data_IF_535254372537
#
_entry.id   IF_535254372537
#
_cell.length_a   1.000
_cell.length_b   1.000
_cell.length_c   1.000
_cell.angle_alpha   90.00
_cell.angle_beta   90.00
_cell.angle_gamma   90.00
#
_symmetry.space_group_name_H-M   'P 1'
#
loop_
_entity.id
_entity.type
_entity.pdbx_description
1 polymer ?
#
# COMPACT_ATOMS: atom_id res chain seq x y z
N UNK A 1 -33.68 -13.80 -21.23
CA UNK A 1 -32.22 -14.87 -21.82
C UNK A 1 -30.87 -14.16 -21.30
N UNK A 2 -30.30 -14.96 -20.26
CA UNK A 2 -29.25 -14.59 -19.76
C UNK A 2 -27.80 -15.39 -20.11
N UNK A 3 -28.00 -14.46 -21.44
CA UNK A 3 -26.42 -14.94 -21.88
C UNK A 3 -25.42 -14.97 -20.70
N UNK A 4 -24.86 -15.74 -21.07
CA UNK A 4 -23.19 -15.63 -19.72
C UNK A 4 -22.51 -14.73 -20.16
N UNK A 5 -22.27 -13.79 -19.53
CA UNK A 5 -21.05 -12.79 -19.87
C UNK A 5 -19.75 -13.22 -20.47
N UNK A 6 -19.89 -13.29 -21.60
CA UNK A 6 -18.44 -14.02 -22.63
C UNK A 6 -17.34 -12.98 -22.04
N UNK A 7 -16.32 -13.77 -22.02
CA UNK A 7 -15.04 -13.71 -21.48
C UNK A 7 -14.59 -12.50 -22.29
N UNK A 8 -15.08 -12.63 -23.62
CA UNK A 8 -13.89 -11.84 -24.77
C UNK A 8 -15.30 -10.03 -24.39
N UNK A 9 -16.06 -10.18 -23.76
CA UNK A 9 -17.01 -8.72 -23.60
C UNK A 9 -16.59 -8.36 -22.24
N UNK A 10 -15.89 -9.25 -21.06
CA UNK A 10 -15.36 -8.87 -20.41
C UNK A 10 -13.81 -8.41 -20.46
N UNK A 11 -13.29 -9.13 -21.17
CA UNK A 11 -12.25 -8.30 -21.18
C UNK A 11 -11.99 -7.36 -22.05
N UNK A 12 -12.85 -7.34 -23.04
CA UNK A 12 -12.50 -6.04 -23.71
C UNK A 12 -13.24 -4.29 -23.06
N UNK A 13 -14.07 -4.97 -22.13
CA UNK A 13 -14.52 -4.07 -21.15
C UNK A 13 -13.62 -3.64 -20.40
N UNK A 14 -13.06 -4.62 -19.75
CA UNK A 14 -11.41 -4.45 -18.74
C UNK A 14 -9.93 -3.98 -19.66
N UNK A 15 -10.40 -4.16 -21.10
CA UNK A 15 -9.19 -3.22 -21.62
C UNK A 15 -9.60 -1.49 -21.37
N UNK A 16 -10.76 -1.30 -22.12
CA UNK A 16 -11.64 0.06 -22.17
C UNK A 16 -11.38 0.96 -20.62
N UNK A 17 -11.58 -0.33 -19.53
CA UNK A 17 -11.48 0.53 -18.14
C UNK A 17 -9.68 0.93 -17.97
N UNK A 18 -8.83 -0.23 -18.77
CA UNK A 18 -7.77 0.19 -18.38
C UNK A 18 -7.28 1.25 -18.70
N UNK A 19 -7.35 1.51 -20.11
CA UNK A 19 -6.60 2.62 -21.17
C UNK A 19 -7.69 4.00 -20.42
N UNK A 20 -8.61 3.67 -19.66
CA UNK A 20 -9.52 5.10 -18.95
C UNK A 20 -8.36 5.32 -17.69
N UNK A 21 -8.29 3.97 -17.16
CA UNK A 21 -7.30 4.52 -15.47
C UNK A 21 -5.96 4.96 -16.07
N UNK A 22 -5.36 4.54 -17.24
CA UNK A 22 -3.57 4.94 -17.76
C UNK A 22 -4.13 6.53 -18.12
N UNK A 23 -5.18 6.87 -19.04
CA UNK A 23 -5.44 8.18 -19.39
C UNK A 23 -5.80 9.29 -18.44
N UNK A 24 -6.34 8.66 -17.02
CA UNK A 24 -6.05 9.32 -15.76
C UNK A 24 -5.10 9.66 -15.13
N UNK A 25 -4.13 9.00 -14.66
CA UNK A 25 -2.95 8.65 -14.36
C UNK A 25 -2.20 9.41 -14.59
N UNK A 26 -2.06 9.87 -16.55
CA UNK A 26 -1.33 10.89 -17.13
C UNK A 26 -1.48 12.16 -16.92
N UNK A 27 -2.86 12.34 -16.47
CA UNK A 27 -3.38 13.48 -16.26
C UNK A 27 -3.15 14.10 -15.03
N UNK A 28 -3.79 13.18 -14.11
CA UNK A 28 -3.52 13.29 -12.56
C UNK A 28 -1.67 13.72 -12.45
N UNK A 29 -0.83 13.01 -12.96
CA UNK A 29 0.71 13.27 -13.20
C UNK A 29 0.98 14.94 -14.07
N UNK A 30 0.53 15.11 -14.67
CA UNK A 30 0.63 16.51 -15.52
C UNK A 30 0.24 17.81 -14.47
N UNK A 31 -1.08 17.67 -14.00
CA UNK A 31 -1.62 18.25 -13.00
C UNK A 31 -1.20 18.36 -11.74
N UNK A 32 -0.17 17.23 -11.30
CA UNK A 32 -0.01 17.69 -9.99
C UNK A 32 1.55 17.68 -9.79
N UNK A 33 2.04 17.56 -10.74
CA UNK A 33 3.92 17.85 -11.39
C UNK A 33 4.18 16.53 -10.53
N UNK A 34 3.70 15.11 -10.11
CA UNK A 34 4.24 13.95 -9.64
C UNK A 34 4.29 13.27 -11.03
N UNK A 35 5.92 13.58 -11.45
CA UNK A 35 6.21 11.97 -12.10
C UNK A 35 5.75 10.49 -11.66
N UNK A 36 5.30 9.88 -13.22
CA UNK A 36 4.20 8.77 -12.26
C UNK A 36 5.36 7.75 -11.25
N UNK A 37 4.31 7.52 -10.00
CA UNK A 37 5.17 6.79 -8.91
C UNK A 37 6.38 5.42 -9.52
N UNK A 38 7.34 5.68 -9.47
CA UNK A 38 7.53 4.81 -9.63
C UNK A 38 7.91 3.97 -9.01
N UNK A 39 7.34 2.62 -9.18
CA UNK A 39 7.27 1.64 -8.72
C UNK A 39 8.90 1.38 -8.16
N UNK A 40 9.73 1.79 -7.07
CA UNK A 40 11.01 1.82 -6.51
C UNK A 40 11.18 0.26 -5.89
N UNK A 41 12.29 -0.13 -7.01
CA UNK A 41 12.77 -1.80 -7.01
C UNK A 41 14.11 -1.80 -6.48
N UNK A 42 14.16 -2.54 -5.42
CA UNK A 42 15.91 -2.38 -5.36
C UNK A 42 16.11 -4.00 -4.95
N UNK A 43 17.18 -4.65 -5.78
CA UNK A 43 17.17 -6.01 -5.81
C UNK A 43 16.41 -6.75 -6.10
N UNK A 44 15.37 -6.37 -6.38
CA UNK A 44 14.24 -6.90 -7.69
C UNK A 44 13.04 -7.15 -5.90
N UNK A 45 13.44 -6.43 -5.03
CA UNK A 45 12.42 -6.22 -4.02
C UNK A 45 11.24 -4.54 -3.91
N UNK A 46 9.79 -4.77 -4.24
CA UNK A 46 9.42 -3.60 -4.12
C UNK A 46 9.58 -2.31 -2.94
N UNK A 47 9.97 -1.56 -3.10
CA UNK A 47 10.34 -0.30 -2.02
C UNK A 47 9.14 0.05 -1.74
N UNK A 48 8.10 0.16 -0.61
CA UNK A 48 7.22 0.90 -0.01
C UNK A 48 7.65 2.54 0.22
N UNK A 49 7.12 3.72 0.24
CA UNK A 49 7.44 4.71 0.54
C UNK A 49 6.08 5.05 1.82
N UNK A 50 6.53 6.25 2.44
CA UNK A 50 5.70 6.76 3.77
C UNK A 50 4.06 6.53 3.71
N UNK A 51 3.99 7.22 2.11
CA UNK A 51 2.34 6.98 1.47
C UNK A 51 1.64 5.86 0.97
N UNK A 52 2.87 4.89 0.78
CA UNK A 52 2.31 3.75 0.23
C UNK A 52 1.90 2.66 1.70
N UNK A 53 3.21 2.95 2.72
CA UNK A 53 3.04 1.94 3.79
C UNK A 53 1.75 2.72 4.54
N UNK A 54 1.29 4.02 4.75
CA UNK A 54 0.35 4.91 5.48
C UNK A 54 -0.85 4.04 4.72
N UNK A 55 -1.02 3.95 3.37
CA UNK A 55 -2.04 3.24 2.50
C UNK A 55 -2.81 1.52 2.76
N UNK A 56 -1.38 0.89 2.66
CA UNK A 56 -1.50 -0.35 2.66
C UNK A 56 -1.87 -1.03 4.21
N UNK A 57 -1.40 -0.11 5.36
CA UNK A 57 -1.21 -0.27 6.93
C UNK A 57 -2.65 0.10 7.44
N UNK A 58 -3.49 1.30 6.51
CA UNK A 58 -4.41 2.16 6.65
C UNK A 58 -4.41 3.31 7.87
N UNK A 59 -2.87 3.20 8.25
CA UNK A 59 -2.65 4.19 9.06
C UNK A 59 -1.76 5.04 9.12
N UNK A 60 -1.71 6.47 9.79
CA UNK A 60 -1.30 7.54 10.33
C UNK A 60 0.67 7.60 9.89
N UNK A 61 0.43 8.86 9.35
CA UNK A 61 2.36 8.88 9.21
C UNK A 61 2.87 8.83 11.19
N UNK A 62 2.18 9.25 11.87
CA UNK A 62 2.52 9.28 13.21
C UNK A 62 2.60 8.06 14.06
N UNK A 63 1.56 7.09 13.35
CA UNK A 63 1.30 5.71 13.84
C UNK A 63 3.03 4.80 13.53
N UNK A 64 3.61 5.13 11.72
CA UNK A 64 4.69 4.78 11.03
C UNK A 64 5.90 4.83 11.93
N UNK A 65 5.79 6.67 12.34
CA UNK A 65 7.16 6.93 13.22
C UNK A 65 6.74 6.01 14.22
N UNK A 66 5.99 5.67 15.04
CA UNK A 66 5.90 5.44 16.58
C UNK A 66 6.70 3.64 16.00
N UNK A 67 6.65 3.04 14.89
CA UNK A 67 6.89 1.51 14.69
C UNK A 67 8.30 1.97 14.20
N UNK A 68 8.78 2.72 13.84
CA UNK A 68 10.56 3.36 13.54
C UNK A 68 11.06 3.47 15.09
N UNK A 69 10.46 4.01 15.24
CA UNK A 69 10.83 4.33 17.28
C UNK A 69 11.25 3.36 17.55
N UNK A 70 9.55 2.31 17.80
CA UNK A 70 9.77 0.99 18.32
C UNK A 70 10.98 -0.10 18.13
N UNK A 71 11.36 0.39 17.08
CA UNK A 71 12.18 -0.60 16.18
C UNK A 71 11.57 -1.97 15.16
N UNK A 72 10.18 -2.04 15.43
CA UNK A 72 9.33 -2.94 15.30
C UNK A 72 9.40 -2.88 13.59
N UNK A 73 9.27 -2.12 12.80
CA UNK A 73 9.24 -1.63 11.62
C UNK A 73 10.58 -1.55 10.94
N UNK A 74 11.15 -2.32 10.42
CA UNK A 74 12.72 -2.41 10.05
C UNK A 74 12.18 -1.19 8.20
N UNK A 75 13.58 -0.17 8.68
CA UNK A 75 13.34 0.34 7.45
C UNK A 75 14.96 0.87 6.61
N UNK A 76 14.99 1.42 5.39
CA UNK A 76 16.50 1.87 4.70
C UNK A 76 15.80 3.04 4.34
N UNK A 77 16.89 4.12 4.44
CA UNK A 77 17.52 5.35 4.02
C UNK A 77 17.88 5.28 2.83
N UNK A 78 17.79 5.41 1.17
CA UNK A 78 17.84 5.81 0.30
C UNK A 78 17.57 7.37 -0.32
N UNK A 79 18.77 7.72 -0.99
CA UNK A 79 18.96 9.16 -1.25
C UNK A 79 18.17 10.43 -0.47
N UNK A 80 18.17 10.20 0.73
CA UNK A 80 17.59 10.81 2.06
C UNK A 80 16.04 10.60 2.13
N UNK A 81 15.22 9.93 1.29
CA UNK A 81 14.48 9.46 1.72
C UNK A 81 14.22 8.32 2.55
N UNK A 82 13.13 7.96 3.09
CA UNK A 82 12.75 6.59 3.73
C UNK A 82 12.12 5.64 2.99
N UNK A 83 12.52 4.53 2.85
CA UNK A 83 11.89 3.30 1.90
C UNK A 83 11.79 1.98 3.00
N UNK A 84 10.54 1.29 3.04
CA UNK A 84 10.41 -0.20 3.87
C UNK A 84 10.50 -1.64 2.88
N UNK A 85 11.42 -2.16 2.70
CA UNK A 85 11.03 -3.52 1.97
C UNK A 85 9.72 -3.92 2.24
N UNK A 86 9.03 -4.58 1.20
CA UNK A 86 8.06 -5.51 1.09
C UNK A 86 7.93 -7.29 1.66
N UNK A 87 8.89 -7.34 1.98
CA UNK A 87 9.25 -8.48 2.99
C UNK A 87 9.07 -8.35 4.36
N UNK A 88 9.89 -6.73 4.78
CA UNK A 88 9.43 -6.43 6.02
C UNK A 88 8.80 -6.08 6.43
N UNK A 89 7.85 -5.05 5.92
CA UNK A 89 6.33 -4.70 5.74
C UNK A 89 5.42 -6.16 5.77
N UNK A 90 6.06 -7.21 5.09
CA UNK A 90 5.06 -8.51 5.46
C UNK A 90 5.11 -8.93 6.69
N UNK A 91 6.14 -9.13 6.83
CA UNK A 91 6.67 -9.99 8.41
C UNK A 91 6.21 -9.00 9.32
N UNK A 92 6.23 -7.78 9.61
CA UNK A 92 5.51 -7.09 10.59
C UNK A 92 3.75 -6.88 10.25
N UNK A 93 3.12 -6.85 9.58
CA UNK A 93 1.97 -7.48 9.16
C UNK A 93 1.68 -8.66 10.12
N UNK A 94 2.64 -9.63 9.46
CA UNK A 94 2.03 -11.49 10.21
C UNK A 94 2.53 -11.20 11.73
N UNK A 95 3.20 -10.22 12.44
CA UNK A 95 3.68 -10.09 13.75
C UNK A 95 1.94 -9.70 14.42
N UNK A 96 2.26 -8.52 14.15
CA UNK A 96 1.09 -7.31 14.91
C UNK A 96 -0.34 -7.66 14.09
N UNK A 97 -0.64 -8.46 13.43
CA UNK A 97 -1.85 -8.92 13.37
C UNK A 97 -2.06 -10.13 14.01
N UNK A 98 -1.45 -10.84 14.27
CA UNK A 98 -1.65 -11.84 15.42
C UNK A 98 -2.36 -11.31 16.58
N UNK A 99 -1.48 -10.23 17.04
CA UNK A 99 -1.29 -9.37 18.25
C UNK A 99 -2.59 -8.99 18.89
N UNK A 100 -3.46 -8.21 17.37
CA UNK A 100 -4.14 -7.23 17.31
C UNK A 100 -5.57 -8.11 17.54
N UNK A 101 -5.86 -9.88 17.08
CA UNK A 101 -6.90 -10.60 17.73
C UNK A 101 -7.06 -11.02 18.55
N UNK A 102 -5.97 -10.83 19.58
CA UNK A 102 -5.77 -11.03 21.28
C UNK A 102 -6.02 -9.86 21.83
N UNK A 103 -6.24 -8.91 21.46
CA UNK A 103 -5.91 -6.77 22.44
C UNK A 103 -7.14 -6.66 22.22
N UNK A 104 -8.53 -7.30 21.82
CA UNK A 104 -9.75 -5.96 21.70
C UNK A 104 -10.84 -6.50 22.46
N UNK A 105 -10.66 -7.77 23.76
CA UNK A 105 -11.28 -7.80 24.60
C UNK A 105 -11.22 -6.85 26.12
N UNK A 106 -9.92 -6.08 26.23
CA UNK A 106 -10.12 -5.67 27.49
C UNK A 106 -9.99 -4.19 27.97
N UNK A 107 -10.92 -3.12 26.94
CA UNK A 107 -10.71 -2.03 27.16
C UNK A 107 -12.15 -1.38 27.09
N UNK A 108 -13.36 -2.04 27.48
CA UNK A 108 -14.18 -1.78 27.89
C UNK A 108 -15.01 -1.57 28.88
N UNK A 109 -14.17 -1.27 30.25
CA UNK A 109 -14.92 -0.97 31.92
C UNK A 109 -13.75 -0.58 32.72
N UNK A 110 -13.79 0.68 32.33
CA UNK A 110 -13.79 1.75 33.55
C UNK A 110 -14.35 3.32 33.28
N UNK A 111 -15.79 3.17 33.88
CA UNK A 111 -16.74 4.16 33.98
C UNK A 111 -16.96 4.25 35.30
#
# INVERSE_FOLDING_TARGET
MNTPLDTATFENWMRQIMERFDRNEQLIASLTGKELREVKYLDGERLLDNQDLCELLNTSKRSIQRYRSSGTLKYQMLWHKVYYKESDVQEFLRTHFKESEGKNGEKRQKA
#
